data_IF_855161926978
#
_entry.id   IF_855161926978
#
_cell.length_a   1.000
_cell.length_b   1.000
_cell.length_c   1.000
_cell.angle_alpha   90.00
_cell.angle_beta   90.00
_cell.angle_gamma   90.00
#
_symmetry.space_group_name_H-M   'P 1'
#
loop_
_entity.id
_entity.type
_entity.pdbx_description
1 polymer ?
#
# COMPACT_ATOMS: atom_id res chain seq x y z
N UNK A 1 -2.19 17.53 -6.12
CA UNK A 1 -3.42 17.51 -5.47
C UNK A 1 -2.49 16.89 -4.21
N UNK A 2 -3.06 17.91 -2.76
CA UNK A 2 -2.40 17.25 -1.37
C UNK A 2 -3.18 16.37 -1.01
N UNK A 3 -2.86 14.95 -0.51
CA UNK A 3 -4.05 14.21 0.40
C UNK A 3 -3.89 14.42 1.49
N UNK A 4 -5.01 14.58 2.56
CA UNK A 4 -5.81 14.89 3.24
C UNK A 4 -5.88 13.47 3.94
N UNK A 5 -6.17 13.88 5.56
CA UNK A 5 -6.65 12.40 6.37
C UNK A 5 -8.27 11.79 6.29
N UNK A 6 -8.69 12.98 5.52
CA UNK A 6 -10.17 12.46 5.03
C UNK A 6 -10.20 11.81 3.81
N UNK A 7 -9.25 12.07 2.48
CA UNK A 7 -8.98 11.56 1.40
C UNK A 7 -8.55 10.10 1.61
N UNK A 8 -7.60 9.91 2.88
CA UNK A 8 -7.24 8.45 3.35
C UNK A 8 -8.00 7.63 3.97
N UNK A 9 -9.10 8.50 4.88
CA UNK A 9 -9.10 7.13 5.52
C UNK A 9 -10.54 6.55 4.66
N UNK A 10 -10.86 6.92 3.54
CA UNK A 10 -11.92 5.63 2.77
C UNK A 10 -10.63 4.18 2.33
N UNK A 11 -9.34 4.33 2.47
CA UNK A 11 -8.49 3.42 2.59
C UNK A 11 -8.22 2.42 3.68
N UNK A 12 -8.90 2.55 5.10
CA UNK A 12 -9.08 2.03 6.26
C UNK A 12 -9.82 0.64 6.22
N UNK A 13 -9.12 -0.44 6.02
CA UNK A 13 -9.71 -1.62 5.78
C UNK A 13 -9.52 -2.18 4.29
N UNK A 14 -8.83 -1.47 3.55
CA UNK A 14 -8.48 -1.98 2.47
C UNK A 14 -7.09 -2.22 2.16
N UNK A 15 -6.49 -2.16 0.94
CA UNK A 15 -5.12 -2.44 0.96
C UNK A 15 -4.12 -1.71 0.01
N UNK A 16 -2.95 -2.08 0.88
CA UNK A 16 -1.69 -1.00 -0.05
C UNK A 16 -0.91 -2.07 -1.16
N UNK A 17 -0.78 -1.41 -1.97
CA UNK A 17 0.71 -2.20 -2.67
C UNK A 17 1.72 -1.40 -3.48
N UNK A 18 2.64 -1.86 -2.86
CA UNK A 18 3.97 -0.95 -3.51
C UNK A 18 4.73 -2.15 -4.12
N UNK A 19 5.19 -1.21 -5.34
CA UNK A 19 6.12 -1.73 -6.23
C UNK A 19 7.02 -1.31 -6.72
N UNK A 20 8.15 -1.44 -6.81
CA UNK A 20 9.41 -0.98 -7.50
C UNK A 20 10.29 -2.22 -8.41
N UNK A 21 11.35 -1.78 -9.26
CA UNK A 21 11.90 -2.73 -9.99
C UNK A 21 12.77 -4.27 -9.18
N UNK A 22 12.59 -3.58 -7.35
CA UNK A 22 13.25 -5.18 -7.17
C UNK A 22 12.14 -5.51 -6.42
N UNK A 23 11.23 -5.41 -5.45
CA UNK A 23 10.33 -4.88 -4.37
C UNK A 23 8.70 -5.37 -4.64
N UNK A 24 8.06 -6.51 -4.60
CA UNK A 24 6.57 -6.28 -4.53
C UNK A 24 6.17 -6.40 -3.30
N UNK A 25 5.14 -5.60 -2.32
CA UNK A 25 4.52 -6.41 -1.58
C UNK A 25 2.75 -5.73 -1.39
N UNK A 26 2.07 -6.29 -0.86
CA UNK A 26 0.49 -5.83 -0.72
C UNK A 26 0.33 -6.62 1.11
N UNK A 27 -0.54 -5.75 1.27
CA UNK A 27 -0.89 -5.13 2.54
C UNK A 27 -2.42 -5.14 2.90
N UNK A 28 -2.87 -5.43 3.88
CA UNK A 28 -3.91 -5.17 4.52
C UNK A 28 -4.10 -3.95 5.60
N UNK A 29 -4.93 -2.45 5.29
CA UNK A 29 -4.57 -1.51 5.57
C UNK A 29 -5.28 -1.61 7.13
N UNK A 30 -4.70 -1.44 8.11
CA UNK A 30 -5.88 -1.15 9.79
C UNK A 30 -5.81 0.14 9.90
N UNK A 31 -4.47 0.85 9.66
CA UNK A 31 -4.52 2.52 9.85
C UNK A 31 -3.59 3.00 8.92
N UNK A 32 -4.32 4.49 8.45
CA UNK A 32 -3.60 5.13 7.29
C UNK A 32 -3.80 6.77 8.05
N UNK A 33 -2.93 7.63 7.85
CA UNK A 33 -2.79 8.79 8.21
C UNK A 33 -2.17 9.71 7.47
N UNK A 34 -2.60 10.88 6.90
CA UNK A 34 -1.50 12.07 6.75
C UNK A 34 -0.83 12.84 8.32
N UNK A 35 0.31 12.67 8.24
CA UNK A 35 0.88 13.29 9.28
C UNK A 35 2.22 14.65 9.08
N UNK A 36 2.06 15.72 9.69
CA UNK A 36 2.99 16.52 9.28
C UNK A 36 2.62 18.06 8.54
N UNK A 37 3.45 18.31 8.15
CA UNK A 37 2.59 20.28 7.26
C UNK A 37 3.91 20.39 6.68
N UNK A 38 3.48 21.65 5.52
CA UNK A 38 4.33 21.93 4.43
C UNK A 38 5.07 20.29 3.73
N UNK A 39 6.40 21.08 3.69
CA UNK A 39 7.43 20.16 2.77
C UNK A 39 7.74 18.72 3.48
N UNK A 40 7.19 18.52 4.78
CA UNK A 40 7.28 17.83 5.72
C UNK A 40 6.21 16.58 6.26
N UNK A 41 5.52 16.32 4.98
CA UNK A 41 4.30 15.92 5.39
C UNK A 41 4.28 14.39 4.21
N UNK A 42 4.07 13.29 5.75
CA UNK A 42 3.85 11.76 5.77
C UNK A 42 3.02 10.92 5.15
N UNK A 43 2.51 10.17 4.74
CA UNK A 43 1.62 8.91 4.84
C UNK A 43 2.09 8.27 5.52
N UNK A 44 1.70 7.75 6.78
CA UNK A 44 1.44 6.90 7.93
C UNK A 44 0.18 5.29 7.53
N UNK A 45 0.80 4.30 7.73
CA UNK A 45 0.27 3.54 7.03
C UNK A 45 0.64 2.29 8.08
N UNK A 46 -0.08 1.31 8.96
CA UNK A 46 -0.22 0.36 9.67
C UNK A 46 -0.84 -0.69 9.41
N UNK A 47 -0.44 -1.96 9.05
CA UNK A 47 -1.10 -3.41 8.36
C UNK A 47 -1.42 -4.22 9.22
N UNK A 48 -2.60 -4.37 9.22
CA UNK A 48 -3.29 -5.89 9.91
C UNK A 48 -2.21 -7.29 9.03
N UNK A 49 -1.73 -7.31 7.81
CA UNK A 49 -0.47 -8.04 7.55
C UNK A 49 -0.23 -7.29 6.14
N UNK A 50 0.81 -8.12 5.46
CA UNK A 50 2.08 -8.00 4.41
C UNK A 50 2.50 -9.47 3.97
N UNK A 51 2.14 -8.84 2.21
CA UNK A 51 2.50 -10.55 1.59
C UNK A 51 3.68 -9.62 0.70
N UNK A 52 4.87 -10.59 0.79
CA UNK A 52 5.59 -9.95 -0.59
C UNK A 52 5.34 -11.11 -1.74
N UNK A 53 5.71 -10.46 -2.72
CA UNK A 53 5.57 -11.07 -4.01
C UNK A 53 6.79 -11.68 -4.41
N UNK A 54 6.44 -13.38 -4.84
CA UNK A 54 8.13 -13.99 -5.02
C UNK A 54 7.93 -14.24 -6.75
N UNK A 55 9.23 -13.88 -7.30
CA UNK A 55 9.33 -14.55 -8.52
C UNK A 55 9.33 -12.62 -9.17
N UNK A 56 9.10 -12.45 -10.16
CA UNK A 56 9.40 -11.15 -11.37
C UNK A 56 8.50 -10.22 -10.48
N UNK A 57 8.70 -9.16 -10.10
CA UNK A 57 8.38 -7.98 -9.65
C UNK A 57 7.05 -7.56 -9.94
N UNK A 58 6.97 -7.27 -11.44
CA UNK A 58 5.83 -6.96 -12.61
C UNK A 58 4.60 -8.51 -12.19
N UNK A 59 4.90 -9.25 -12.05
CA UNK A 59 3.68 -10.70 -11.90
C UNK A 59 4.40 -11.55 -11.33
N UNK A 60 4.13 -11.45 -9.16
CA UNK A 60 4.71 -12.58 -9.11
C UNK A 60 4.03 -13.84 -8.82
N UNK A 61 4.64 -14.99 -8.73
CA UNK A 61 4.70 -16.16 -8.92
C UNK A 61 3.36 -17.07 -7.81
N UNK A 62 3.90 -16.12 -6.28
CA UNK A 62 2.65 -16.42 -5.53
C UNK A 62 3.52 -15.33 -4.43
N UNK A 63 2.17 -14.88 -3.24
CA UNK A 63 2.45 -14.01 -2.25
C UNK A 63 2.57 -14.70 -0.63
N UNK A 64 3.47 -14.59 -0.14
CA UNK A 64 4.28 -14.92 1.16
C UNK A 64 4.21 -14.17 1.93
N UNK A 65 3.20 -14.53 3.37
CA UNK A 65 2.78 -13.42 4.54
C UNK A 65 4.47 -13.40 4.72
N UNK A 66 4.70 -11.40 5.25
CA UNK A 66 5.77 -11.18 5.65
C UNK A 66 5.50 -10.35 7.22
N UNK A 67 5.80 -11.09 8.29
CA UNK A 67 5.28 -10.35 9.33
C UNK A 67 6.14 -8.79 10.32
N UNK A 68 7.50 -8.71 9.17
CA UNK A 68 7.77 -7.82 9.30
C UNK A 68 7.66 -6.82 8.65
N UNK A 69 7.84 -5.22 8.90
CA UNK A 69 7.42 -3.95 8.01
C UNK A 69 5.91 -3.93 8.11
N UNK A 70 5.30 -3.69 8.80
CA UNK A 70 4.40 -3.54 9.38
C UNK A 70 3.67 -2.04 9.18
N UNK A 71 4.72 -1.67 9.66
CA UNK A 71 4.54 0.07 9.75
C UNK A 71 5.42 0.46 9.15
N UNK A 72 4.98 1.56 8.01
CA UNK A 72 5.63 1.96 7.12
C UNK A 72 5.35 3.83 6.90
N UNK A 73 6.08 4.32 6.47
CA UNK A 73 6.35 5.67 5.59
C UNK A 73 6.45 6.67 4.99
N UNK A 74 5.79 7.36 3.94
CA UNK A 74 5.97 7.37 2.55
C UNK A 74 5.69 8.78 2.66
N UNK A 75 7.22 9.62 2.63
CA UNK A 75 6.99 11.22 2.09
C UNK A 75 6.06 11.46 0.79
N UNK A 76 5.05 12.05 1.28
CA UNK A 76 4.64 12.51 0.54
C UNK A 76 5.09 13.64 -0.49
N UNK A 77 5.62 14.37 -0.45
CA UNK A 77 6.33 15.79 -0.91
C UNK A 77 7.20 15.14 -2.49
N UNK A 78 7.57 14.08 -2.14
CA UNK A 78 8.60 12.45 -3.54
C UNK A 78 7.46 12.23 -4.42
N UNK A 79 6.11 12.36 -4.16
CA UNK A 79 5.14 11.40 -4.95
C UNK A 79 4.12 11.98 -5.85
N UNK A 80 4.24 11.83 -6.84
CA UNK A 80 2.72 12.45 -7.60
C UNK A 80 1.83 11.26 -7.52
N UNK A 81 0.38 11.58 -6.78
CA UNK A 81 -0.76 11.31 -6.93
C UNK A 81 -1.66 11.32 -7.96
N UNK A 82 -2.40 10.33 -8.03
CA UNK A 82 -3.38 10.08 -9.49
C UNK A 82 -5.04 8.92 -8.85
N UNK A 83 -5.63 9.39 -9.62
CA UNK A 83 -6.67 8.67 -9.32
C UNK A 83 -6.94 7.65 -10.33
N UNK A 84 -6.79 6.49 -10.27
CA UNK A 84 -6.98 5.49 -11.25
C UNK A 84 -8.58 4.48 -11.63
N UNK A 85 -9.43 5.41 -10.85
CA UNK A 85 -10.49 4.41 -11.29
C UNK A 85 -11.10 3.58 -9.72
N UNK A 86 -12.37 3.57 -9.78
CA UNK A 86 -12.55 2.82 -8.44
C UNK A 86 -12.68 3.15 -7.14
N UNK A 87 -11.96 4.32 -7.01
CA UNK A 87 -11.83 5.03 -5.91
C UNK A 87 -10.61 4.51 -5.53
N UNK A 88 -9.89 3.77 -6.57
CA UNK A 88 -8.19 3.82 -6.16
C UNK A 88 -6.86 4.90 -6.03
N UNK A 89 -5.87 5.02 -5.76
CA UNK A 89 -5.02 5.87 -5.63
C UNK A 89 -3.52 5.16 -5.77
N UNK A 90 -3.05 5.68 -7.09
CA UNK A 90 -1.72 5.69 -7.14
C UNK A 90 -0.99 6.72 -7.10
N UNK A 91 0.00 6.45 -5.92
CA UNK A 91 1.11 7.65 -5.54
C UNK A 91 2.85 7.00 -6.38
N UNK A 92 3.25 8.02 -6.95
CA UNK A 92 4.02 7.62 -7.99
C UNK A 92 5.57 8.20 -7.57
N UNK A 93 6.50 7.67 -6.81
CA UNK A 93 7.90 8.33 -7.16
C UNK A 93 8.97 8.18 -7.84
N UNK A 94 9.30 8.94 -9.11
CA UNK A 94 9.75 9.39 -10.18
C UNK A 94 11.36 8.76 -9.71
N UNK A 95 12.01 9.00 -8.65
CA UNK A 95 13.04 9.31 -8.31
C UNK A 95 13.49 7.74 -8.28
N UNK A 96 12.94 6.88 -7.32
CA UNK A 96 13.08 5.60 -6.70
C UNK A 96 11.92 4.45 -8.05
N UNK A 97 11.38 4.93 -9.10
CA UNK A 97 10.32 4.57 -10.11
C UNK A 97 9.38 3.47 -9.59
N UNK A 98 9.11 3.71 -7.84
CA UNK A 98 8.12 3.07 -6.98
C UNK A 98 6.44 3.47 -7.09
N UNK A 99 5.97 2.99 -7.40
CA UNK A 99 4.60 2.74 -7.18
C UNK A 99 3.93 2.49 -5.94
N UNK A 100 2.87 3.23 -5.44
CA UNK A 100 2.49 2.75 -4.10
C UNK A 100 0.84 2.66 -5.10
N UNK A 101 0.16 2.08 -4.57
CA UNK A 101 -1.17 1.94 -4.85
C UNK A 101 -2.20 1.93 -3.42
N UNK A 102 -3.21 2.51 -3.11
CA UNK A 102 -4.42 2.13 -2.58
C UNK A 102 -5.50 2.04 -2.94
N UNK A 103 -6.01 0.55 -2.36
CA UNK A 103 -7.19 0.17 -2.54
C UNK A 103 -8.11 0.29 -1.39
N UNK A 104 -9.61 0.83 -2.16
CA UNK A 104 -10.55 0.43 -0.83
C UNK A 104 -10.55 -0.73 -0.71
N UNK A 105 -11.55 -1.10 0.88
CA UNK A 105 -12.21 -2.18 1.17
C UNK A 105 -12.82 -3.24 0.09
N UNK A 106 -13.33 -2.32 -0.47
CA UNK A 106 -14.91 -2.75 -1.54
C UNK A 106 -13.99 -3.48 -3.04
N UNK A 107 -12.83 -2.81 -3.73
CA UNK A 107 -11.97 -3.43 -4.60
C UNK A 107 -10.41 -3.61 -4.10
N UNK A 108 -9.94 -4.60 -3.45
CA UNK A 108 -9.04 -5.33 -3.04
C UNK A 108 -8.05 -5.59 -4.11
N UNK A 109 -6.50 -5.76 -4.04
CA UNK A 109 -5.30 -6.01 -4.80
C UNK A 109 -5.34 -7.28 -4.65
N UNK A 110 -5.44 -8.07 -3.75
CA UNK A 110 -4.80 -9.77 -3.62
C UNK A 110 -6.13 -10.07 -2.37
N UNK A 111 -6.47 -11.32 -2.85
CA UNK A 111 -7.16 -12.19 -1.62
C UNK A 111 -6.54 -12.53 -0.77
N UNK A 112 -6.82 -12.05 0.70
CA UNK A 112 -6.02 -13.15 1.81
C UNK A 112 -6.27 -14.41 1.92
N UNK A 113 -6.66 -15.31 1.38
CA UNK A 113 -7.02 -16.45 1.00
C UNK A 113 -5.53 -17.12 -0.09
N UNK A 114 -4.91 -15.89 -1.06
CA UNK A 114 -4.18 -16.57 -1.79
C UNK A 114 -2.62 -16.21 -0.86
N UNK A 115 -2.40 -16.22 0.24
CA UNK A 115 -1.51 -15.90 0.64
C UNK A 115 -0.69 -16.81 1.39
N UNK A 116 0.15 -17.70 0.97
CA UNK A 116 0.74 -18.29 1.50
C UNK A 116 1.53 -18.12 3.14
N UNK A 117 0.81 -18.70 4.15
CA UNK A 117 1.25 -18.26 5.31
C UNK A 117 0.51 -17.14 6.14
N UNK A 118 -0.53 -16.91 5.72
CA UNK A 118 -1.18 -16.17 6.61
C UNK A 118 -2.30 -16.93 7.06
N UNK A 119 -2.29 -16.80 8.64
CA UNK A 119 -3.43 -17.49 9.23
C UNK A 119 -4.88 -16.98 8.98
N UNK A 120 -5.30 -17.24 8.66
CA UNK A 120 -7.06 -16.70 8.68
C UNK A 120 -7.01 -17.01 9.81
N UNK A 121 -7.53 -15.81 10.68
CA UNK A 121 -8.30 -16.08 11.80
C UNK A 121 -9.85 -16.96 11.54
N UNK A 122 -10.06 -17.36 12.49
CA UNK A 122 -11.44 -18.20 12.04
C UNK A 122 -12.75 -16.79 12.52
#
# INVERSE_FOLDING_TARGET
MKLTNADVQVFAGGQIKVQNQKVIFCGEIREISVVGDGNKTLLRVRLSWRARGQGPARNPRRWVNETTGLDFEISLTQFYITNIGKGRRCLRNVATNQLTFLYPPSAPSLNPSDVVGLRQLP
#
